data_IF_641999017476
#
_entry.id   IF_641999017476
#
_cell.length_a   1.000
_cell.length_b   1.000
_cell.length_c   1.000
_cell.angle_alpha   90.00
_cell.angle_beta   90.00
_cell.angle_gamma   90.00
#
_symmetry.space_group_name_H-M   'P 1'
#
loop_
_entity.id
_entity.type
_entity.pdbx_description
1 polymer ?
#
# COMPACT_ATOMS: atom_id res chain seq x y z
N UNK A 1 -19.21 -13.86 -4.56
CA UNK A 1 -17.83 -13.84 -4.45
C UNK A 1 -17.00 -13.28 -5.54
N UNK A 2 -16.54 -12.11 -4.87
CA UNK A 2 -15.13 -11.31 -6.38
C UNK A 2 -14.04 -12.19 -6.55
N UNK A 3 -13.50 -12.21 -7.48
CA UNK A 3 -12.24 -12.89 -7.80
C UNK A 3 -11.40 -11.49 -7.91
N UNK A 4 -10.21 -11.18 -7.24
CA UNK A 4 -9.14 -10.65 -7.54
C UNK A 4 -8.12 -11.29 -8.30
N UNK A 5 -7.63 -11.09 -9.60
CA UNK A 5 -6.22 -11.58 -10.13
C UNK A 5 -4.90 -11.00 -9.49
N UNK A 6 -4.64 -9.83 -9.52
CA UNK A 6 -4.12 -8.73 -8.78
C UNK A 6 -3.62 -8.50 -7.74
N UNK A 7 -2.07 -8.25 -7.11
CA UNK A 7 -2.45 -7.57 -5.62
C UNK A 7 -3.25 -6.53 -5.91
N UNK A 8 -3.61 -6.49 -4.09
CA UNK A 8 -4.97 -5.73 -4.21
C UNK A 8 -5.01 -5.43 -2.72
N UNK A 9 -5.18 -4.22 -2.87
CA UNK A 9 -5.14 -3.43 -1.14
C UNK A 9 -6.89 -3.82 -1.19
N UNK A 10 -7.45 -4.19 0.13
CA UNK A 10 -8.68 -4.34 0.45
C UNK A 10 -8.82 -3.81 1.42
N UNK A 11 -9.79 -2.62 1.82
CA UNK A 11 -10.02 -1.85 3.15
C UNK A 11 -11.79 -2.38 3.44
N UNK A 12 -12.02 -2.75 4.62
CA UNK A 12 -13.16 -2.74 4.71
C UNK A 12 -13.96 -1.52 5.41
N UNK A 13 -14.87 -0.78 4.52
CA UNK A 13 -15.06 0.48 5.07
C UNK A 13 -16.14 0.12 5.97
N UNK A 14 -16.78 -0.76 5.79
CA UNK A 14 -18.12 -1.29 6.90
C UNK A 14 -18.87 -2.76 6.84
N UNK A 15 -18.81 -2.72 8.39
CA UNK A 15 -18.87 -4.41 8.43
C UNK A 15 -18.24 -5.44 9.21
N UNK A 16 -17.96 -6.25 8.31
CA UNK A 16 -17.04 -7.52 8.27
C UNK A 16 -16.93 -8.01 6.72
N UNK A 17 -16.04 -8.15 6.49
CA UNK A 17 -15.57 -9.35 5.87
C UNK A 17 -14.23 -10.11 5.62
N UNK A 18 -14.61 -11.64 5.23
CA UNK A 18 -14.16 -12.74 5.07
C UNK A 18 -13.47 -12.40 3.59
N UNK A 19 -11.97 -12.22 3.44
CA UNK A 19 -10.90 -12.66 2.67
C UNK A 19 -10.08 -13.94 2.49
N UNK A 20 -10.01 -14.34 1.13
CA UNK A 20 -9.32 -15.55 1.34
C UNK A 20 -8.28 -15.40 0.06
N UNK A 21 -7.36 -15.69 0.38
CA UNK A 21 -5.71 -15.71 -0.38
C UNK A 21 -4.89 -16.68 -0.01
N UNK A 22 -5.11 -17.79 -1.31
CA UNK A 22 -4.75 -19.56 -1.25
C UNK A 22 -5.31 -20.13 -0.48
N UNK A 23 -4.73 -20.52 0.45
CA UNK A 23 -5.53 -21.43 1.46
C UNK A 23 -5.68 -20.71 2.86
N UNK A 24 -5.05 -19.10 3.08
CA UNK A 24 -5.34 -18.31 4.27
C UNK A 24 -7.02 -17.52 4.08
N UNK A 25 -7.41 -17.72 4.98
CA UNK A 25 -8.40 -16.73 5.25
C UNK A 25 -8.62 -16.14 6.33
N UNK A 26 -8.87 -14.66 6.32
CA UNK A 26 -8.19 -13.48 6.95
C UNK A 26 -10.14 -12.84 6.92
N UNK A 27 -10.54 -12.45 8.52
CA UNK A 27 -11.34 -11.43 8.80
C UNK A 27 -11.34 -10.05 9.19
N UNK A 28 -11.57 -9.29 8.42
CA UNK A 28 -11.58 -7.49 8.37
C UNK A 28 -12.97 -7.33 8.93
N UNK A 29 -12.26 -6.08 9.56
CA UNK A 29 -13.58 -5.24 10.08
C UNK A 29 -13.64 -3.64 9.69
N UNK A 30 -14.54 -3.32 9.39
CA UNK A 30 -14.90 -1.68 9.07
C UNK A 30 -13.42 -0.98 10.19
N UNK A 31 -12.55 -0.08 8.73
CA UNK A 31 -11.33 0.19 9.47
C UNK A 31 -10.21 -0.28 9.15
N UNK A 32 -10.33 -1.96 8.89
CA UNK A 32 -9.33 -2.75 8.99
C UNK A 32 -9.00 -2.87 6.91
N UNK A 33 -7.90 -3.22 6.80
CA UNK A 33 -7.57 -3.51 5.40
C UNK A 33 -6.36 -4.96 5.29
N UNK A 34 -6.51 -5.38 4.16
CA UNK A 34 -5.40 -6.30 3.53
C UNK A 34 -4.81 -6.08 2.56
N UNK A 35 -3.63 -6.06 2.39
CA UNK A 35 -3.02 -6.34 1.29
C UNK A 35 -2.61 -7.65 1.23
N UNK A 36 -3.18 -8.30 -0.37
CA UNK A 36 -2.92 -9.19 -0.77
C UNK A 36 -2.13 -9.13 -1.92
N UNK A 37 -1.33 -10.08 -1.76
CA UNK A 37 -0.38 -10.11 -2.25
C UNK A 37 -0.53 -11.41 -4.13
N UNK A 38 -1.58 -12.10 -3.94
CA UNK A 38 -1.91 -13.54 -4.89
C UNK A 38 -3.17 -12.94 -5.15
N UNK A 39 -3.61 -14.23 -6.28
CA UNK A 39 -5.20 -14.12 -6.54
C UNK A 39 -6.45 -14.38 -4.74
N UNK A 40 -6.89 -13.33 -4.84
CA UNK A 40 -7.50 -13.15 -3.70
C UNK A 40 -9.28 -13.53 -4.15
N UNK A 41 -10.02 -14.24 -3.17
CA UNK A 41 -11.41 -14.05 -3.78
C UNK A 41 -12.04 -13.27 -2.42
N UNK A 42 -13.11 -12.51 -2.20
CA UNK A 42 -13.71 -11.79 -1.18
C UNK A 42 -14.94 -12.46 -0.88
N UNK A 43 -15.56 -13.19 0.15
CA UNK A 43 -16.66 -13.47 0.59
C UNK A 43 -17.30 -12.30 1.44
N UNK A 44 -18.55 -11.29 0.93
CA UNK A 44 -18.53 -9.79 1.64
C UNK A 44 -19.78 -10.12 2.08
N UNK A 45 -19.83 -9.58 3.68
CA UNK A 45 -21.09 -9.05 4.23
C UNK A 45 -21.18 -8.23 5.05
N UNK A 46 -20.60 -6.99 4.07
CA UNK A 46 -20.20 -5.80 4.61
C UNK A 46 -19.76 -4.71 3.64
N UNK A 47 -19.05 -3.73 3.48
CA UNK A 47 -18.65 -2.94 2.27
C UNK A 47 -17.43 -2.84 2.08
N UNK A 48 -16.60 -3.77 0.94
CA UNK A 48 -15.17 -3.32 0.67
C UNK A 48 -14.66 -2.89 -0.59
N UNK A 49 -13.50 -1.93 0.13
CA UNK A 49 -13.40 -1.14 -1.38
C UNK A 49 -12.08 -1.92 -1.66
N UNK A 50 -11.76 -2.28 -3.09
CA UNK A 50 -10.58 -2.46 -3.48
C UNK A 50 -9.88 -1.51 -4.14
N UNK A 51 -7.92 -1.63 -3.71
CA UNK A 51 -7.13 -0.70 -4.21
C UNK A 51 -6.26 -1.66 -4.70
N UNK A 52 -6.20 -1.32 -6.62
CA UNK A 52 -4.88 -1.38 -7.46
C UNK A 52 -3.70 -1.51 -5.93
N UNK A 53 -2.97 -2.65 -6.02
CA UNK A 53 -1.47 -2.69 -5.99
C UNK A 53 -0.72 -2.76 -6.55
N UNK A 54 0.66 -1.96 -6.22
CA UNK A 54 2.27 -2.38 -6.97
C UNK A 54 2.82 -3.91 -6.44
N UNK A 55 2.35 -4.97 -7.38
CA UNK A 55 3.14 -6.16 -7.17
C UNK A 55 4.67 -5.71 -6.62
N UNK A 56 5.28 -5.30 -6.86
CA UNK A 56 6.74 -5.07 -6.76
C UNK A 56 7.10 -4.49 -5.67
N UNK A 57 6.04 -4.54 -4.55
CA UNK A 57 6.69 -3.81 -3.18
C UNK A 57 6.35 -4.66 -2.02
N UNK A 58 5.37 -5.90 -1.76
CA UNK A 58 5.77 -7.07 -1.18
C UNK A 58 5.05 -8.62 -1.36
N UNK A 59 5.93 -9.68 -1.33
CA UNK A 59 5.62 -11.13 -1.39
C UNK A 59 4.36 -11.22 -0.78
N UNK A 60 4.05 -10.74 0.25
CA UNK A 60 3.16 -11.66 1.10
C UNK A 60 2.04 -10.84 1.60
N UNK A 61 0.79 -11.62 2.27
CA UNK A 61 0.09 -10.90 1.99
C UNK A 61 -0.25 -10.66 3.60
N UNK A 62 -1.12 -9.61 4.07
CA UNK A 62 -1.10 -8.68 4.98
C UNK A 62 -2.01 -8.33 5.76
N UNK A 63 -2.49 -8.03 6.74
CA UNK A 63 -3.73 -6.82 7.37
C UNK A 63 -2.51 -5.63 7.75
N UNK A 64 -3.25 -4.47 6.89
CA UNK A 64 -3.04 -3.39 7.19
C UNK A 64 -3.74 -2.41 7.83
N UNK A 65 -3.47 -2.11 9.27
CA UNK A 65 -4.32 -1.32 10.22
C UNK A 65 -4.42 0.48 9.97
N UNK A 66 -5.64 0.66 9.69
CA UNK A 66 -5.46 2.62 9.57
C UNK A 66 -5.96 3.05 10.48
N UNK A 67 -5.63 3.59 11.20
CA UNK A 67 -6.08 4.21 12.46
C UNK A 67 -7.09 5.38 12.48
N UNK A 68 -7.64 5.70 13.23
CA UNK A 68 -9.17 6.61 12.83
C UNK A 68 -8.76 7.86 12.03
N UNK A 69 -9.66 8.15 11.39
CA UNK A 69 -9.40 9.11 10.15
C UNK A 69 -8.51 8.96 8.76
N UNK A 70 -8.37 7.70 8.49
CA UNK A 70 -8.16 7.30 7.54
C UNK A 70 -9.54 7.56 6.59
N UNK A 71 -10.52 7.10 6.94
CA UNK A 71 -11.41 7.14 5.85
C UNK A 71 -11.42 8.14 4.67
N UNK A 72 -11.42 9.27 4.57
CA UNK A 72 -11.61 10.28 4.00
C UNK A 72 -10.12 10.15 2.84
N UNK A 73 -9.13 9.35 3.17
CA UNK A 73 -8.13 9.39 2.27
C UNK A 73 -8.13 7.88 1.62
N UNK A 74 -8.81 7.07 2.56
CA UNK A 74 -9.12 5.45 1.42
C UNK A 74 -9.93 5.96 0.36
N UNK A 75 -10.81 6.88 1.24
CA UNK A 75 -12.78 6.98 -0.28
C UNK A 75 -12.05 7.85 -1.27
N UNK A 76 -11.14 8.83 -0.96
CA UNK A 76 -9.79 9.25 -2.20
C UNK A 76 -9.62 8.93 -2.94
N UNK A 77 -8.40 7.89 -2.44
CA UNK A 77 -7.77 6.82 -3.16
C UNK A 77 -8.74 5.46 -4.01
N UNK A 78 -9.59 5.32 -3.42
CA UNK A 78 -10.95 4.69 -3.84
C UNK A 78 -11.58 5.49 -5.49
N UNK A 79 -11.41 6.59 -5.23
CA UNK A 79 -12.32 7.32 -6.02
C UNK A 79 -11.54 7.51 -7.01
N UNK A 80 -10.16 8.06 -7.11
CA UNK A 80 -9.35 8.05 -7.99
C UNK A 80 -8.92 6.75 -8.81
N UNK A 81 -8.95 5.87 -8.10
CA UNK A 81 -8.49 4.24 -8.40
C UNK A 81 -9.76 3.92 -9.62
N UNK A 82 -10.27 4.70 -9.07
CA UNK A 82 -12.39 4.01 -9.71
C UNK A 82 -11.84 4.88 -11.31
N UNK A 83 -11.70 6.63 -11.68
CA UNK A 83 -11.28 7.41 -12.22
C UNK A 83 -10.51 7.11 -13.00
N UNK A 84 -9.20 6.41 -12.77
CA UNK A 84 -7.69 6.27 -13.75
C UNK A 84 -7.58 4.57 -13.97
N UNK A 85 -8.01 4.01 -14.32
CA UNK A 85 -7.19 2.79 -14.55
C UNK A 85 -5.90 2.65 -14.72
N UNK A 86 -4.94 3.68 -14.20
CA UNK A 86 -3.51 3.58 -14.64
C UNK A 86 -3.31 4.00 -12.98
N UNK A 87 -4.06 4.01 -12.02
CA UNK A 87 -3.80 4.50 -10.48
C UNK A 87 -2.96 3.68 -9.96
N UNK A 88 -1.83 4.45 -9.38
CA UNK A 88 -0.48 4.02 -8.28
C UNK A 88 -1.08 4.16 -7.16
N UNK A 89 -1.05 3.32 -6.18
CA UNK A 89 -1.03 3.51 -4.35
C UNK A 89 -0.16 4.67 -4.34
N UNK A 90 -0.04 5.32 -3.66
CA UNK A 90 1.13 6.44 -3.03
C UNK A 90 1.52 6.23 -2.34
N UNK A 91 2.76 6.45 -2.11
CA UNK A 91 3.82 5.48 -1.33
C UNK A 91 3.59 6.08 -0.11
N UNK A 92 2.56 6.67 0.68
CA UNK A 92 2.35 6.79 2.02
C UNK A 92 1.54 5.57 2.29
N UNK A 93 0.89 5.35 1.64
CA UNK A 93 -0.14 3.86 1.49
C UNK A 93 0.67 2.37 1.10
N UNK A 94 1.67 2.54 0.30
CA UNK A 94 2.21 1.42 -0.11
C UNK A 94 3.48 0.87 0.88
N UNK A 95 3.93 2.17 1.47
CA UNK A 95 5.15 1.72 2.78
C UNK A 95 4.41 1.14 3.47
N UNK A 96 2.49 1.27 4.48
CA UNK A 96 1.64 0.66 5.28
C UNK A 96 1.99 -0.81 4.66
N UNK A 97 1.98 -1.21 3.48
CA UNK A 97 1.58 -2.35 2.75
C UNK A 97 2.98 -3.10 2.90
N UNK A 98 4.11 -2.58 2.93
CA UNK A 98 5.80 -2.87 3.18
C UNK A 98 5.74 -3.57 4.62
N UNK A 99 6.50 -4.64 4.53
CA UNK A 99 6.84 -5.55 6.03
C UNK A 99 7.06 -4.46 7.11
N UNK A 100 6.35 -5.22 8.12
CA UNK A 100 6.42 -4.24 9.77
C UNK A 100 7.91 -3.58 10.17
N UNK A 101 8.81 -4.82 9.94
CA UNK A 101 10.14 -4.84 10.04
C UNK A 101 10.60 -6.64 9.31
N UNK A 102 12.12 -6.15 8.36
CA UNK A 102 12.34 -7.18 7.86
C UNK A 102 13.09 -8.54 8.49
N UNK A 103 13.23 -9.31 7.82
CA UNK A 103 14.42 -10.05 8.66
C UNK A 103 15.46 -9.34 8.16
N UNK A 104 16.65 -9.68 9.54
CA UNK A 104 18.07 -9.26 9.17
C UNK A 104 18.93 -9.98 7.75
N UNK A 105 19.68 -9.40 7.55
CA UNK A 105 19.83 -10.28 6.09
C UNK A 105 21.22 -11.69 6.65
N UNK A 106 20.42 -12.79 6.21
CA UNK A 106 21.08 -14.24 6.01
C UNK A 106 22.77 -13.63 6.08
N UNK A 107 23.23 -14.77 7.04
CA UNK A 107 24.68 -15.10 6.73
C UNK A 107 24.92 -16.06 5.46
N UNK A 108 25.79 -15.70 4.81
CA UNK A 108 25.75 -16.33 3.85
C UNK A 108 27.29 -17.88 3.99
N UNK A 109 27.73 -17.49 5.46
CA UNK A 109 29.11 -18.67 5.49
C UNK A 109 28.28 -20.13 6.25
N UNK A 110 28.67 -20.75 5.89
CA UNK A 110 27.69 -22.32 6.67
C UNK A 110 27.74 -22.52 8.22
N UNK A 111 28.03 -22.38 8.66
CA UNK A 111 28.00 -22.49 10.12
C UNK A 111 26.63 -21.49 10.66
N UNK A 112 27.30 -19.78 10.50
CA UNK A 112 26.38 -18.68 10.71
C UNK A 112 25.05 -19.06 10.28
N UNK A 113 24.96 -19.22 8.90
CA UNK A 113 23.43 -20.10 8.12
C UNK A 113 22.81 -20.74 8.74
N UNK A 114 23.31 -21.76 9.08
CA UNK A 114 22.83 -23.30 9.92
C UNK A 114 22.48 -22.69 10.99
N UNK A 115 23.00 -21.59 11.82
CA UNK A 115 22.39 -21.05 13.10
C UNK A 115 21.60 -20.00 12.84
N UNK A 116 21.34 -19.79 12.07
CA UNK A 116 20.41 -18.45 11.26
C UNK A 116 18.93 -18.82 10.95
N UNK A 117 18.89 -20.48 10.38
CA UNK A 117 17.93 -20.95 9.64
C UNK A 117 17.26 -21.83 11.23
N UNK A 118 17.94 -22.16 11.99
CA UNK A 118 17.38 -22.84 13.45
C UNK A 118 16.52 -21.61 14.28
N UNK A 119 17.12 -20.20 14.04
CA UNK A 119 16.39 -19.18 14.87
C UNK A 119 15.46 -18.64 13.92
N UNK A 120 15.30 -18.80 12.69
CA UNK A 120 13.98 -17.97 11.95
C UNK A 120 13.22 -19.21 12.15
N UNK A 121 13.37 -20.86 11.93
CA UNK A 121 12.50 -22.06 12.10
C UNK A 121 12.15 -21.58 13.52
N UNK A 122 12.24 -21.49 14.73
CA UNK A 122 12.12 -21.04 16.28
C UNK A 122 12.83 -19.94 16.66
N UNK A 123 12.17 -19.06 16.65
CA UNK A 123 12.72 -17.45 17.44
C UNK A 123 12.76 -17.49 18.64
N UNK A 124 11.87 -18.10 19.36
CA UNK A 124 11.81 -18.98 20.85
C UNK A 124 13.26 -19.17 21.22
N UNK A 125 13.58 -19.56 20.31
CA UNK A 125 15.02 -21.03 20.72
C UNK A 125 15.74 -20.13 21.65
N UNK A 126 16.23 -20.63 22.94
CA UNK A 126 17.22 -19.37 23.98
C UNK A 126 18.60 -20.01 23.62
N UNK A 127 18.78 -21.06 22.67
CA UNK A 127 20.30 -21.94 22.78
C UNK A 127 21.30 -20.59 22.28
N UNK A 128 22.32 -20.70 23.39
CA UNK A 128 23.43 -19.63 23.77
C UNK A 128 24.12 -20.19 22.39
N UNK A 129 25.15 -18.90 21.73
CA UNK A 129 26.30 -19.00 21.13
C UNK A 129 27.26 -20.37 21.19
N UNK A 130 27.40 -20.31 21.95
CA UNK A 130 28.32 -21.77 22.50
C UNK A 130 27.39 -23.18 22.80
N UNK A 131 26.48 -22.89 22.92
CA UNK A 131 25.14 -23.79 22.52
C UNK A 131 25.24 -24.94 21.12
N UNK A 132 25.17 -23.59 20.04
CA UNK A 132 25.43 -23.72 18.75
C UNK A 132 27.02 -24.65 18.42
N UNK A 133 27.95 -23.74 18.94
CA UNK A 133 29.17 -24.24 18.73
C UNK A 133 29.16 -25.74 18.85
N UNK A 134 29.33 -26.22 20.25
CA UNK A 134 29.04 -27.11 20.75
C UNK A 134 28.67 -28.20 19.45
N UNK A 135 27.19 -28.08 19.51
CA UNK A 135 26.56 -28.96 18.73
C UNK A 135 26.98 -28.71 16.87
N UNK A 136 27.93 -27.87 16.52
CA UNK A 136 28.26 -28.03 15.37
C UNK A 136 30.01 -27.86 15.27
N UNK A 137 30.69 -28.73 16.49
CA UNK A 137 32.03 -29.37 16.28
C UNK A 137 32.87 -27.26 15.82
N UNK A 138 32.37 -26.57 16.57
CA UNK A 138 33.38 -25.11 16.07
C UNK A 138 33.08 -24.48 17.21
N UNK A 139 34.24 -22.99 16.96
CA UNK A 139 34.66 -22.47 18.14
C UNK A 139 33.33 -21.27 17.99
N UNK A 140 32.83 -20.36 19.03
CA UNK A 140 31.79 -19.38 19.21
C UNK A 140 32.43 -18.90 18.32
N UNK A 141 33.72 -18.24 18.31
CA UNK A 141 34.66 -16.98 17.76
C UNK A 141 34.24 -17.43 16.37
N UNK A 142 34.52 -18.56 15.55
CA UNK A 142 34.22 -18.48 14.27
C UNK A 142 33.00 -18.65 14.10
N UNK A 143 31.53 -18.98 14.84
CA UNK A 143 30.13 -18.36 13.92
C UNK A 143 29.98 -16.57 14.18
N UNK A 144 30.73 -16.42 15.79
CA UNK A 144 30.12 -14.73 15.31
C UNK A 144 30.70 -14.11 14.53
N UNK A 145 32.23 -14.26 14.63
CA UNK A 145 32.98 -14.04 12.69
C UNK A 145 32.01 -14.00 11.61
N UNK A 146 31.76 -15.23 11.48
CA UNK A 146 30.55 -15.28 10.37
C UNK A 146 29.23 -14.15 9.96
N UNK A 147 28.81 -14.26 11.23
CA UNK A 147 27.39 -13.54 11.91
C UNK A 147 28.16 -11.98 11.00
N UNK A 148 29.07 -11.36 11.50
CA UNK A 148 29.48 -10.35 11.58
C UNK A 148 30.21 -10.28 9.63
N UNK A 149 30.54 -10.90 9.71
CA UNK A 149 31.10 -10.82 8.02
C UNK A 149 30.23 -10.95 6.65
N UNK A 150 29.38 -12.06 7.32
CA UNK A 150 28.19 -11.91 6.09
C UNK A 150 26.75 -10.97 6.29
N UNK A 151 26.73 -10.06 7.56
CA UNK A 151 25.55 -9.49 7.59
C UNK A 151 26.18 -8.39 8.68
N UNK A 152 26.74 -7.85 8.84
CA UNK A 152 27.44 -7.08 9.36
C UNK A 152 26.93 -6.79 11.12
N UNK A 153 25.96 -7.94 11.56
CA UNK A 153 25.97 -7.64 13.24
C UNK A 153 26.49 -9.11 13.76
N UNK A 154 26.17 -9.18 15.46
CA UNK A 154 26.72 -9.71 16.14
C UNK A 154 25.79 -10.68 15.77
N UNK A 155 25.92 -12.18 16.60
CA UNK A 155 24.70 -12.88 16.81
C UNK A 155 23.85 -12.57 17.42
N UNK A 156 23.97 -12.20 18.75
CA UNK A 156 22.93 -11.66 19.61
C UNK A 156 22.29 -10.46 18.86
N UNK A 157 22.74 -9.41 18.13
CA UNK A 157 21.95 -8.45 17.64
C UNK A 157 21.12 -9.26 16.65
N UNK A 158 21.56 -9.91 15.38
CA UNK A 158 21.14 -10.73 14.40
C UNK A 158 19.76 -11.35 14.75
N UNK A 159 20.09 -11.92 16.30
CA UNK A 159 19.20 -12.55 16.85
C UNK A 159 17.68 -12.10 17.28
N UNK A 160 18.07 -11.19 17.81
CA UNK A 160 17.31 -9.82 18.09
C UNK A 160 16.58 -9.38 17.16
N UNK A 161 16.96 -8.89 15.93
CA UNK A 161 16.24 -8.35 14.78
C UNK A 161 15.40 -9.70 14.25
N UNK A 162 15.78 -10.83 14.33
CA UNK A 162 14.82 -11.93 13.44
C UNK A 162 13.39 -12.07 14.31
N UNK A 163 13.84 -11.77 15.56
CA UNK A 163 12.71 -11.55 16.99
C UNK A 163 11.97 -10.71 16.77
N UNK A 164 12.58 -9.64 16.76
CA UNK A 164 11.47 -8.66 16.29
C UNK A 164 10.93 -8.42 14.91
N UNK A 165 11.65 -8.82 13.65
CA UNK A 165 10.73 -9.41 12.73
C UNK A 165 9.53 -9.85 13.07
N UNK A 166 9.36 -11.41 13.48
CA UNK A 166 8.43 -12.32 14.21
C UNK A 166 7.19 -11.65 15.04
N UNK A 167 7.78 -10.65 15.79
CA UNK A 167 7.11 -9.93 16.96
C UNK A 167 6.22 -8.96 16.23
N UNK A 168 6.95 -8.49 15.06
CA UNK A 168 6.32 -7.68 14.27
C UNK A 168 4.82 -7.88 13.51
N UNK A 169 5.32 -9.57 13.05
CA UNK A 169 4.26 -9.94 12.22
C UNK A 169 2.87 -10.46 13.51
N UNK A 170 3.36 -10.88 14.86
CA UNK A 170 2.57 -11.31 15.91
C UNK A 170 1.17 -10.13 15.87
N UNK A 171 2.07 -8.64 16.23
CA UNK A 171 1.33 -7.68 16.88
C UNK A 171 0.68 -7.25 15.43
N UNK A 172 1.01 -7.67 14.09
CA UNK A 172 -0.22 -6.98 13.03
C UNK A 172 -1.32 -8.16 12.93
N UNK A 173 -1.16 -9.73 13.97
CA UNK A 173 -2.30 -10.18 14.22
C UNK A 173 -3.49 -9.93 15.33
N UNK A 174 -2.97 -8.83 15.67
CA UNK A 174 -3.82 -8.80 17.02
C UNK A 174 -3.25 -8.96 18.55
N UNK A 175 -2.05 -9.72 18.76
CA UNK A 175 -1.46 -10.27 19.50
C UNK A 175 -0.89 -9.09 20.34
N UNK A 176 -1.47 -9.57 21.60
CA UNK A 176 -0.35 -8.47 22.73
C UNK A 176 0.77 -8.22 22.53
N UNK A 177 1.51 -7.24 23.13
CA UNK A 177 2.73 -6.91 23.40
C UNK A 177 3.48 -7.95 24.21
N UNK A 178 2.72 -8.28 25.02
CA UNK A 178 3.32 -9.32 26.20
C UNK A 178 3.33 -10.89 25.89
N UNK A 179 2.30 -10.97 24.75
CA UNK A 179 2.37 -12.47 24.17
C UNK A 179 3.02 -12.23 22.81
N UNK A 180 3.21 -11.27 22.20
CA UNK A 180 4.29 -11.22 21.25
C UNK A 180 6.08 -11.46 21.82
N UNK A 181 6.31 -10.82 22.93
CA UNK A 181 7.18 -10.60 23.22
C UNK A 181 7.61 -12.44 24.14
N UNK A 182 6.52 -13.15 24.29
CA UNK A 182 6.82 -14.40 25.26
C UNK A 182 6.98 -15.40 24.09
N UNK A 183 6.20 -15.58 22.90
CA UNK A 183 5.88 -16.12 21.90
C UNK A 183 7.49 -15.99 20.67
N UNK A 184 7.83 -15.18 21.07
CA UNK A 184 9.55 -14.83 19.76
C UNK A 184 10.66 -14.95 20.90
N UNK A 185 10.38 -15.30 22.76
CA UNK A 185 11.40 -15.31 23.29
C UNK A 185 11.87 -14.83 23.85
N UNK A 186 11.71 -13.03 24.39
CA UNK A 186 11.96 -12.45 24.79
C UNK A 186 11.74 -12.30 26.25
N UNK A 187 12.40 -12.56 27.32
CA UNK A 187 12.49 -12.66 28.78
C UNK A 187 11.38 -11.82 29.34
N UNK A 188 11.09 -10.52 28.85
CA UNK A 188 9.75 -9.25 29.35
C UNK A 188 9.91 -8.29 28.08
N UNK A 189 8.43 -7.64 28.34
CA UNK A 189 7.94 -6.98 27.12
C UNK A 189 8.83 -5.44 27.09
N UNK A 190 9.55 -5.41 28.11
CA UNK A 190 10.58 -3.96 28.12
C UNK A 190 11.62 -4.27 27.02
N UNK A 191 12.35 -5.38 27.29
CA UNK A 191 13.15 -6.40 26.12
C UNK A 191 12.77 -6.10 24.92
N UNK A 192 11.62 -6.75 24.57
CA UNK A 192 10.96 -6.35 23.27
C UNK A 192 11.12 -4.82 22.93
N UNK A 193 10.81 -3.94 23.58
CA UNK A 193 10.64 -2.91 23.40
C UNK A 193 11.39 -2.12 23.46
N UNK A 194 12.62 -2.16 23.73
CA UNK A 194 13.97 -1.85 23.14
C UNK A 194 14.32 -2.50 22.06
N UNK A 195 14.07 -3.47 21.44
CA UNK A 195 15.08 -4.04 20.38
C UNK A 195 14.50 -3.37 19.24
N UNK A 196 12.32 -3.58 19.35
CA UNK A 196 11.81 -3.45 18.55
C UNK A 196 12.02 -1.67 18.29
N UNK A 197 12.50 -0.59 19.23
CA UNK A 197 12.47 0.31 18.84
C UNK A 197 14.23 0.77 17.62
N UNK A 198 14.94 -0.20 18.23
CA UNK A 198 16.32 0.04 18.09
C UNK A 198 16.51 -0.69 16.15
N UNK A 199 15.55 -2.01 16.21
CA UNK A 199 15.81 -2.29 14.76
C UNK A 199 14.70 -1.28 13.75
N UNK A 200 13.33 -0.80 14.44
CA UNK A 200 12.13 -0.21 13.35
C UNK A 200 12.28 1.40 13.58
N UNK A 201 12.74 1.60 14.27
CA UNK A 201 12.58 2.97 14.80
C UNK A 201 11.06 3.58 15.66
N UNK A 202 10.41 2.49 15.97
CA UNK A 202 9.23 2.78 16.85
C UNK A 202 8.80 1.54 17.67
N UNK A 203 8.12 1.96 19.03
CA UNK A 203 7.46 0.84 19.75
C UNK A 203 6.51 0.06 19.50
N UNK A 204 6.53 -1.21 19.99
CA UNK A 204 6.05 -2.52 19.55
C UNK A 204 4.22 -1.96 19.58
N UNK A 205 3.58 -1.29 20.10
CA UNK A 205 2.62 -0.72 20.42
C UNK A 205 2.28 -0.12 19.22
N UNK A 206 3.09 0.66 18.35
CA UNK A 206 2.61 1.16 16.90
C UNK A 206 2.28 -0.36 16.07
N UNK A 207 2.70 -1.33 16.10
CA UNK A 207 2.23 -2.68 15.32
C UNK A 207 1.03 -3.11 15.76
N UNK A 208 0.54 -2.68 16.88
CA UNK A 208 -0.57 -3.25 17.26
C UNK A 208 -2.04 -2.89 17.11
N UNK A 209 -3.03 -3.95 16.47
CA UNK A 209 -4.54 -3.39 15.42
C UNK A 209 -5.26 -2.69 16.94
N UNK A 210 -5.63 -3.40 18.00
CA UNK A 210 -6.30 -2.84 18.96
C UNK A 210 -6.16 -1.46 19.89
N UNK A 211 -5.06 -0.89 19.34
CA UNK A 211 -4.56 0.08 20.51
C UNK A 211 -4.24 1.52 19.21
N UNK A 212 -4.43 2.08 18.93
CA UNK A 212 -4.57 3.45 18.33
C UNK A 212 -3.04 3.50 17.65
N UNK A 213 -3.42 3.24 16.19
CA UNK A 213 -2.72 3.32 14.77
C UNK A 213 -0.94 3.46 15.29
N UNK A 214 -0.32 3.03 14.01
CA UNK A 214 0.98 3.07 13.49
C UNK A 214 1.82 3.61 13.78
N UNK A 215 1.82 4.65 15.03
CA UNK A 215 2.64 5.87 15.65
C UNK A 215 2.59 6.97 14.05
N UNK A 216 3.52 7.65 14.29
CA UNK A 216 3.15 8.70 13.19
C UNK A 216 2.97 8.89 11.90
N UNK A 217 3.40 6.73 11.80
CA UNK A 217 3.01 6.54 10.22
C UNK A 217 1.64 6.26 10.36
N UNK A 218 1.00 5.72 11.14
CA UNK A 218 -0.52 5.73 11.52
C UNK A 218 -1.57 7.06 11.27
N UNK A 219 -0.97 8.53 11.62
CA UNK A 219 -1.33 9.67 11.27
C UNK A 219 -2.08 9.86 9.51
N UNK A 220 -3.50 9.93 8.84
CA UNK A 220 -3.90 10.11 7.77
C UNK A 220 -3.34 11.16 7.46
N UNK A 221 -2.74 11.04 6.05
CA UNK A 221 -1.87 12.53 5.30
C UNK A 221 -3.76 13.75 5.26
N UNK A 222 -3.43 14.98 4.91
CA UNK A 222 -4.43 15.54 4.56
C UNK A 222 -5.02 15.56 3.68
N UNK A 223 -6.29 15.12 2.89
CA UNK A 223 -6.61 15.17 1.81
C UNK A 223 -6.45 16.69 0.85
N UNK A 224 -5.17 16.78 0.03
CA UNK A 224 -4.88 18.01 -0.47
C UNK A 224 -5.43 17.79 -1.46
N UNK A 225 -5.44 19.54 -2.06
CA UNK A 225 -6.03 19.77 -3.00
C UNK A 225 -5.60 19.02 -4.40
N UNK A 226 -6.73 19.03 -5.24
CA UNK A 226 -6.43 17.89 -6.46
C UNK A 226 -7.14 18.52 -7.74
N UNK A 227 -6.53 17.96 -8.91
CA UNK A 227 -7.70 18.16 -10.15
C UNK A 227 -7.92 16.90 -11.00
N UNK A 228 -9.40 16.95 -11.15
CA UNK A 228 -9.52 15.96 -12.00
C UNK A 228 -9.83 16.12 -13.39
N UNK A 229 -9.52 15.69 -14.50
CA UNK A 229 -9.81 15.91 -16.00
C UNK A 229 -10.46 14.64 -16.56
N UNK A 230 -11.27 14.64 -17.53
CA UNK A 230 -12.01 14.03 -18.56
C UNK A 230 -10.90 12.51 -18.49
N UNK A 231 -12.12 11.57 -18.49
CA UNK A 231 -10.94 10.14 -19.28
C UNK A 231 -11.36 10.45 -20.78
N UNK A 232 -11.71 8.72 -21.56
CA UNK A 232 -11.85 8.52 -22.59
C UNK A 232 -13.46 8.20 -22.80
N UNK A 233 -14.15 8.46 -21.57
CA UNK A 233 -15.78 8.81 -22.20
C UNK A 233 -16.09 9.91 -20.73
N UNK A 234 -17.35 9.95 -21.49
CA UNK A 234 -17.96 10.98 -20.50
C UNK A 234 -18.81 10.30 -18.81
N UNK A 235 -17.60 11.15 -17.91
CA UNK A 235 -18.14 10.48 -16.32
C UNK A 235 -19.03 11.85 -15.56
N UNK A 236 -20.21 11.51 -14.96
CA UNK A 236 -20.40 12.29 -14.13
C UNK A 236 -19.79 12.06 -12.93
N UNK A 237 -19.31 13.47 -12.32
CA UNK A 237 -18.55 13.50 -10.95
C UNK A 237 -19.37 14.44 -10.01
N UNK A 238 -20.10 13.57 -8.75
CA UNK A 238 -20.57 14.04 -7.70
C UNK A 238 -19.32 14.33 -6.63
N UNK A 239 -19.62 15.57 -5.71
CA UNK A 239 -19.32 16.33 -4.57
C UNK A 239 -19.47 15.29 -3.27
N UNK A 240 -19.03 14.49 -3.35
CA UNK A 240 -19.20 13.32 -2.03
C UNK A 240 -18.99 14.38 -0.71
N UNK A 241 -18.26 14.82 -0.58
CA UNK A 241 -17.52 15.91 0.76
C UNK A 241 -16.81 16.66 0.16
N UNK A 242 -17.27 18.15 0.71
CA UNK A 242 -16.57 19.15 0.49
C UNK A 242 -17.29 20.40 -0.46
N UNK A 243 -16.15 20.74 -1.19
CA UNK A 243 -16.40 21.45 -2.38
C UNK A 243 -15.42 21.66 -3.88
N UNK A 244 -16.06 21.97 -4.79
CA UNK A 244 -14.73 21.41 -5.98
C UNK A 244 -15.39 23.32 -6.91
N UNK A 245 -14.70 22.80 -7.91
CA UNK A 245 -14.49 24.01 -8.99
C UNK A 245 -14.50 23.49 -10.55
N UNK A 246 -15.59 23.45 -11.15
CA UNK A 246 -15.70 23.03 -12.49
C UNK A 246 -15.01 24.25 -13.47
N UNK A 247 -14.14 23.98 -14.27
CA UNK A 247 -13.31 25.18 -15.31
C UNK A 247 -13.77 24.44 -16.27
N UNK A 248 -14.47 24.94 -17.19
CA UNK A 248 -14.33 24.42 -19.17
C UNK A 248 -14.30 26.14 -19.75
N UNK A 249 -13.22 26.35 -20.24
CA UNK A 249 -12.52 27.46 -21.06
C UNK A 249 -12.76 28.48 -19.99
N UNK A 250 -13.99 29.65 -20.53
CA UNK A 250 -14.17 30.54 -19.49
C UNK A 250 -15.35 31.07 -18.78
N UNK A 251 -15.63 29.07 -18.99
CA UNK A 251 -17.05 29.22 -17.47
C UNK A 251 -16.00 28.19 -16.55
N UNK A 252 -16.49 29.07 -15.32
CA UNK A 252 -16.43 28.56 -14.05
C UNK A 252 -17.10 28.46 -12.83
N UNK A 253 -17.85 27.16 -12.57
CA UNK A 253 -18.81 27.16 -11.52
C UNK A 253 -18.06 26.66 -10.14
N UNK A 254 -18.50 27.32 -8.95
CA UNK A 254 -18.40 26.70 -8.07
C UNK A 254 -19.30 25.33 -7.39
N UNK A 255 -18.50 24.44 -6.91
CA UNK A 255 -19.51 23.27 -6.27
C UNK A 255 -19.84 22.63 -4.97
N UNK A 256 -21.01 22.33 -4.48
CA UNK A 256 -20.88 22.48 -2.78
C UNK A 256 -21.43 20.63 -2.76
N UNK A 257 -21.22 20.34 -1.91
CA UNK A 257 -21.42 18.85 -1.75
C UNK A 257 -22.84 18.45 -1.81
N UNK A 258 -23.01 17.81 -2.30
CA UNK A 258 -24.03 16.64 -3.22
C UNK A 258 -24.56 17.59 -4.47
N UNK A 259 -23.98 18.28 -5.07
CA UNK A 259 -23.88 18.59 -6.58
C UNK A 259 -22.86 17.66 -7.01
N UNK A 260 -23.43 17.87 -8.68
CA UNK A 260 -22.63 17.01 -9.57
C UNK A 260 -22.37 17.40 -10.68
N UNK A 261 -21.33 17.19 -11.30
CA UNK A 261 -21.23 18.04 -12.46
C UNK A 261 -20.71 16.70 -14.16
N UNK A 262 -20.93 17.19 -14.85
CA UNK A 262 -20.70 15.86 -15.76
C UNK A 262 -19.37 16.25 -16.74
N UNK A 263 -18.08 15.93 -16.67
CA UNK A 263 -17.22 15.73 -17.68
C UNK A 263 -16.44 15.40 -19.05
N UNK A 264 -17.28 15.79 -20.04
CA UNK A 264 -17.27 15.10 -20.94
C UNK A 264 -16.15 14.78 -22.10
N UNK A 265 -16.11 13.49 -22.20
CA UNK A 265 -14.87 12.68 -22.80
C UNK A 265 -13.93 14.04 -23.98
N UNK A 266 -12.72 14.15 -23.98
CA UNK A 266 -11.74 14.73 -24.96
C UNK A 266 -12.14 16.73 -24.76
N UNK A 267 -12.78 16.93 -23.59
CA UNK A 267 -13.35 18.01 -23.28
C UNK A 267 -12.01 18.91 -22.48
N UNK A 268 -11.84 19.98 -22.86
CA UNK A 268 -10.87 21.00 -21.43
C UNK A 268 -11.22 21.16 -20.38
N UNK A 269 -12.17 20.73 -19.85
CA UNK A 269 -12.64 20.54 -18.62
C UNK A 269 -12.38 20.05 -17.56
N UNK A 270 -12.23 21.17 -16.46
CA UNK A 270 -11.59 20.21 -15.24
C UNK A 270 -12.40 20.12 -14.15
N UNK A 271 -12.29 19.30 -13.17
CA UNK A 271 -12.97 20.07 -11.60
C UNK A 271 -11.71 20.11 -10.72
N UNK A 272 -11.55 21.07 -10.26
CA UNK A 272 -10.36 21.61 -9.04
C UNK A 272 -11.28 21.43 -7.96
N UNK A 273 -10.63 20.21 -6.95
CA UNK A 273 -11.26 19.59 -5.63
C UNK A 273 -10.30 20.74 -4.31
N UNK A 274 -11.37 20.88 -3.82
CA UNK A 274 -10.73 21.70 -2.53
C UNK A 274 -10.00 20.62 -1.49
N UNK A 275 -8.77 20.88 -0.42
CA UNK A 275 -8.50 20.32 0.40
C UNK A 275 -9.52 19.42 1.36
N UNK A 276 -9.55 18.55 1.63
CA UNK A 276 -10.54 17.73 2.85
C UNK A 276 -12.10 17.81 1.82
N UNK A 277 -11.87 18.15 0.37
CA UNK A 277 -13.03 17.63 -0.20
C UNK A 277 -12.67 16.12 -1.06
N UNK A 278 -14.03 15.62 -1.52
CA UNK A 278 -13.39 14.34 -2.29
C UNK A 278 -14.67 14.44 -3.15
N UNK A 279 -14.73 14.20 -4.69
CA UNK A 279 -14.94 14.20 -5.83
C UNK A 279 -15.21 12.59 -6.10
N UNK A 280 -16.55 11.88 -6.81
CA UNK A 280 -16.36 10.65 -6.83
C UNK A 280 -17.31 10.42 -8.27
N UNK A 281 -16.26 9.72 -8.82
CA UNK A 281 -17.06 9.06 -10.56
C UNK A 281 -18.15 8.19 -10.23
N UNK A 282 -18.95 8.60 -11.07
CA UNK A 282 -20.24 8.03 -10.89
C UNK A 282 -20.41 7.12 -12.44
N UNK A 283 -20.66 5.64 -12.63
CA UNK A 283 -21.00 4.98 -13.66
C UNK A 283 -22.31 5.67 -14.25
N UNK A 284 -22.13 5.84 -16.02
CA UNK A 284 -23.04 6.19 -16.72
C UNK A 284 -24.43 5.49 -16.96
N UNK A 285 -24.07 4.18 -16.23
CA UNK A 285 -25.79 3.88 -16.28
C UNK A 285 -26.42 3.55 -15.42
N UNK A 286 -26.20 3.97 -14.18
CA UNK A 286 -26.46 4.21 -13.14
C UNK A 286 -27.39 5.54 -12.92
N UNK A 287 -28.46 5.06 -13.41
CA UNK A 287 -29.74 6.04 -13.19
C UNK A 287 -30.04 6.26 -12.01
N UNK A 288 -29.87 7.33 -11.26
CA UNK A 288 -30.08 7.45 -9.53
C UNK A 288 -31.36 8.52 -9.70
N UNK A 289 -32.21 8.37 -8.82
CA UNK A 289 -33.44 9.29 -8.92
C UNK A 289 -32.72 9.78 -7.40
N UNK A 290 -32.17 9.37 -6.47
CA UNK A 290 -31.80 9.80 -5.11
C UNK A 290 -30.05 9.80 -5.04
N UNK A 291 -29.46 10.66 -4.53
CA UNK A 291 -27.94 10.48 -3.89
C UNK A 291 -27.21 8.91 -3.63
N UNK A 292 -26.73 8.71 -4.43
CA UNK A 292 -26.05 7.25 -4.66
C UNK A 292 -25.09 7.05 -3.15
N UNK A 293 -25.70 5.64 -2.88
CA UNK A 293 -24.76 4.84 -1.79
C UNK A 293 -23.54 4.29 -1.69
N UNK A 294 -22.25 4.63 -1.01
CA UNK A 294 -21.06 4.41 -1.55
C UNK A 294 -21.06 2.99 -2.10
N UNK A 295 -22.10 2.13 -1.13
CA UNK A 295 -22.11 0.29 -1.77
C UNK A 295 -22.67 0.31 -3.57
N UNK A 296 -23.36 0.84 -3.57
CA UNK A 296 -24.05 0.70 -4.99
C UNK A 296 -22.93 1.08 -6.21
N UNK A 297 -22.26 2.40 -5.48
CA UNK A 297 -21.03 2.59 -6.08
C UNK A 297 -19.58 1.43 -6.91
N UNK A 298 -19.72 1.15 -5.08
CA UNK A 298 -18.71 0.35 -5.43
C UNK A 298 -18.87 -0.92 -5.92
N UNK A 299 -20.12 -1.74 -6.04
CA UNK A 299 -20.82 -2.66 -6.83
C UNK A 299 -21.07 -2.30 -8.38
N UNK A 300 -21.57 -1.35 -8.93
CA UNK A 300 -20.80 -0.85 -10.46
C UNK A 300 -19.83 -1.22 -11.01
N UNK A 301 -18.95 -0.73 -10.42
CA UNK A 301 -17.69 -0.57 -10.72
C UNK A 301 -16.87 -1.89 -10.85
N UNK A 302 -17.43 -2.90 -9.99
CA UNK A 302 -17.10 -3.82 -9.84
C UNK A 302 -17.16 -5.08 -11.23
N UNK A 303 -18.52 -4.88 -11.30
CA UNK A 303 -19.43 -5.31 -12.14
C UNK A 303 -18.43 -4.86 -13.89
N UNK A 304 -18.38 -3.59 -13.97
CA UNK A 304 -17.72 -3.21 -15.49
C UNK A 304 -16.07 -3.68 -15.51
N UNK A 305 -15.55 -3.84 -14.54
CA UNK A 305 -14.36 -4.67 -14.52
C UNK A 305 -12.51 -3.34 -14.59
N UNK A 306 -13.45 -2.22 -14.59
CA UNK A 306 -12.42 -1.04 -14.62
C UNK A 306 -11.33 -1.33 -13.93
N UNK A 307 -11.22 -1.92 -12.78
CA UNK A 307 -9.86 -1.67 -11.54
C UNK A 307 -8.65 -2.72 -11.79
N UNK A 308 -8.72 -2.48 -13.36
CA UNK A 308 -6.85 -2.86 -14.26
C UNK A 308 -7.26 -3.12 -15.25
N UNK A 309 -5.97 -2.75 -15.64
CA UNK A 309 -5.14 -3.63 -17.24
C UNK A 309 -3.70 -2.62 -17.59
N UNK A 310 -2.77 -3.22 -16.76
CA UNK A 310 -1.04 -3.12 -17.79
C UNK A 310 -1.30 -2.21 -18.78
N UNK A 311 -2.15 -2.87 -19.56
CA UNK A 311 -2.50 -2.47 -20.94
C UNK A 311 -2.54 -1.14 -21.36
N UNK A 312 -3.25 0.04 -20.72
CA UNK A 312 -3.29 1.17 -20.42
C UNK A 312 -2.27 2.18 -20.29
N UNK A 313 -1.70 1.58 -19.22
CA UNK A 313 -0.29 2.08 -18.30
C UNK A 313 0.85 1.76 -19.95
N UNK A 314 0.54 0.67 -20.37
CA UNK A 314 1.40 0.41 -21.81
C UNK A 314 1.53 1.46 -22.79
N UNK A 315 0.16 1.96 -22.98
CA UNK A 315 -0.83 3.34 -24.14
C UNK A 315 0.12 4.58 -23.60
N UNK A 316 -0.81 4.54 -22.50
CA UNK A 316 0.25 6.11 -21.79
C UNK A 316 2.02 6.08 -21.81
N UNK A 317 2.91 5.18 -21.81
CA UNK A 317 3.91 4.94 -21.65
C UNK A 317 4.21 5.07 -23.70
N UNK A 318 3.51 4.74 -24.20
CA UNK A 318 3.89 5.15 -25.43
C UNK A 318 3.27 6.04 -26.22
N UNK A 319 2.54 6.91 -25.71
CA UNK A 319 2.09 8.04 -25.85
C UNK A 319 3.25 9.21 -25.07
N UNK A 320 3.97 9.17 -23.86
CA UNK A 320 4.59 9.48 -23.18
C UNK A 320 6.07 9.56 -24.03
N UNK A 321 6.39 8.39 -24.36
CA UNK A 321 7.71 7.80 -25.76
C UNK A 321 7.86 8.75 -26.95
N UNK A 322 6.37 9.21 -27.43
CA UNK A 322 6.23 9.95 -28.81
C UNK A 322 6.50 11.28 -28.06
N UNK A 323 5.60 11.84 -27.37
CA UNK A 323 5.93 12.98 -26.90
C UNK A 323 7.16 13.18 -26.02
N UNK A 324 7.72 12.49 -25.44
CA UNK A 324 9.31 13.01 -25.08
C UNK A 324 10.36 12.77 -26.40
N UNK A 325 10.06 12.01 -27.37
CA UNK A 325 10.52 11.61 -28.44
C UNK A 325 10.41 13.11 -29.52
N UNK A 326 9.31 13.84 -29.30
CA UNK A 326 9.34 15.02 -29.93
C UNK A 326 9.81 16.14 -29.45
N UNK A 327 10.41 15.65 -28.35
CA UNK A 327 10.49 17.29 -27.83
C UNK A 327 10.06 17.90 -26.42
N UNK A 328 8.96 17.48 -26.19
CA UNK A 328 7.76 17.78 -25.16
C UNK A 328 8.93 17.90 -24.06
N UNK A 329 8.45 18.94 -22.97
CA UNK A 329 9.28 18.69 -21.38
C UNK A 329 8.86 17.54 -20.52
N UNK A 330 9.33 16.62 -19.96
CA UNK A 330 8.85 16.01 -18.98
C UNK A 330 8.04 16.25 -18.09
N UNK A 331 8.06 17.49 -17.81
CA UNK A 331 6.84 17.96 -17.07
C UNK A 331 5.46 18.18 -17.60
N UNK A 332 5.66 18.99 -18.79
CA UNK A 332 4.41 18.82 -19.45
C UNK A 332 3.91 17.38 -20.21
N UNK A 333 4.88 16.62 -20.09
CA UNK A 333 4.23 15.29 -20.79
C UNK A 333 3.39 14.17 -19.76
N UNK A 334 4.02 14.57 -18.19
CA UNK A 334 3.73 14.49 -17.65
C UNK A 334 2.26 14.60 -17.17
N UNK A 335 1.61 15.73 -17.13
CA UNK A 335 0.43 16.17 -17.48
C UNK A 335 -0.51 15.80 -18.52
N UNK A 336 0.27 15.86 -19.77
CA UNK A 336 -0.54 15.52 -21.14
C UNK A 336 -1.04 13.84 -21.49
N UNK A 337 -0.30 13.23 -20.47
CA UNK A 337 -0.66 11.59 -20.07
C UNK A 337 -1.72 11.72 -18.79
N UNK A 338 -2.18 12.49 -18.03
CA UNK A 338 -2.49 12.48 -17.31
C UNK A 338 -2.31 12.11 -15.79
N UNK A 339 -0.39 12.47 -15.71
CA UNK A 339 -0.55 12.51 -14.30
C UNK A 339 -0.33 14.06 -13.48
N UNK A 340 -0.66 13.84 -12.37
CA UNK A 340 -1.17 15.37 -11.53
C UNK A 340 0.02 15.52 -11.10
N UNK A 341 1.49 15.13 -10.80
CA UNK A 341 2.65 15.46 -10.69
C UNK A 341 3.65 15.05 -11.53
N UNK A 342 4.88 15.67 -11.38
CA UNK A 342 6.15 15.27 -12.78
C UNK A 342 6.70 13.87 -11.89
N UNK A 343 6.33 13.93 -10.25
CA UNK A 343 7.51 12.67 -9.75
C UNK A 343 6.65 11.48 -10.14
N UNK A 344 5.07 11.37 -9.89
CA UNK A 344 4.43 10.41 -10.09
C UNK A 344 4.83 10.09 -11.44
N UNK A 345 5.05 10.77 -12.43
CA UNK A 345 4.79 10.16 -13.92
C UNK A 345 6.33 9.62 -13.95
N UNK A 346 7.08 10.26 -13.76
CA UNK A 346 8.70 10.10 -13.46
C UNK A 346 8.71 8.69 -13.07
N UNK A 347 8.29 8.27 -11.75
CA UNK A 347 8.33 7.32 -11.17
C UNK A 347 7.85 6.31 -12.21
N UNK A 348 6.48 6.39 -12.29
CA UNK A 348 5.38 5.41 -13.55
C UNK A 348 6.54 5.27 -14.64
N UNK A 349 6.86 5.81 -15.66
CA UNK A 349 7.83 5.88 -16.39
C UNK A 349 9.10 5.07 -16.31
N UNK A 350 9.86 5.41 -15.41
CA UNK A 350 10.91 4.73 -14.62
C UNK A 350 11.21 3.11 -14.49
N UNK A 351 9.59 3.06 -13.51
CA UNK A 351 9.27 1.83 -13.29
C UNK A 351 8.54 1.09 -14.76
N UNK A 352 8.20 1.71 -16.21
CA UNK A 352 7.80 1.34 -17.06
C UNK A 352 9.74 0.43 -18.05
N UNK A 353 9.98 1.68 -17.94
CA UNK A 353 11.14 1.91 -19.62
C UNK A 353 12.30 1.42 -18.26
N UNK A 354 12.57 1.49 -16.73
CA UNK A 354 13.91 1.20 -16.68
C UNK A 354 14.54 2.58 -16.47
N UNK A 355 14.21 3.79 -17.21
CA UNK A 355 15.05 4.58 -17.23
C UNK A 355 14.42 6.40 -16.91
N UNK A 356 14.63 7.38 -16.25
CA UNK A 356 13.74 8.71 -16.29
C UNK A 356 13.57 9.00 -17.65
N UNK A 357 12.36 9.70 -17.17
CA UNK A 357 11.84 10.54 -18.85
C UNK A 357 12.70 11.19 -19.23
N UNK A 358 13.73 12.14 -18.49
CA UNK A 358 15.05 12.90 -18.94
C UNK A 358 16.27 12.02 -19.14
N UNK A 359 16.33 10.54 -19.00
CA UNK A 359 17.31 9.96 -19.21
C UNK A 359 17.09 9.58 -20.76
N UNK A 360 15.72 9.04 -20.82
CA UNK A 360 15.22 8.58 -21.88
C UNK A 360 15.00 9.43 -22.97
N UNK A 361 14.54 10.65 -23.25
CA UNK A 361 15.01 12.27 -23.64
C UNK A 361 16.20 12.12 -24.24
N UNK A 362 17.17 11.79 -23.16
CA UNK A 362 18.61 12.00 -23.91
C UNK A 362 19.12 10.71 -24.52
N UNK A 363 18.63 9.61 -24.56
CA UNK A 363 19.01 8.75 -25.12
C UNK A 363 20.26 7.76 -24.36
N UNK A 364 19.85 7.57 -22.67
CA UNK A 364 21.10 7.38 -21.95
C UNK A 364 20.26 5.97 -21.40
#
# INVERSE_FOLDING_TARGET
MSAFPQPTLFWCQEGSVSIRTGAETTNLRAGAALYASASTVVEERGLVLPLPADSARSLVSRRVFFGPGWESVMLREFSLAVADPDYILPDSLAALCEAPATLPPMPNAPEALRVAECLVENTADQTPLEGFAERFGVSSRTIQRQFISGTGLSFSEWRAGARVAAAAELLSMDFSVAVAANLVGFSATSSLTRAFRRHTGHPPSAFTAGAVGMGEVGKPPRCEAYTVFPTDTDVVWWIMQGTATLVDGDYCRFMAADETATLTAHSNARIDVASGSIVFPLPRHLMFTDHPSLKAIADAYRADRSLGTSEVLAKKMERARELLRSGQRPKDVGIAVGYGTHSAFSRAFKFVQGVTPRDFQRGV
#
